data_IF_884015015099
#
_entry.id   IF_884015015099
#
_cell.length_a   1.000
_cell.length_b   1.000
_cell.length_c   1.000
_cell.angle_alpha   90.00
_cell.angle_beta   90.00
_cell.angle_gamma   90.00
#
_symmetry.space_group_name_H-M   'P 1'
#
loop_
_entity.id
_entity.type
_entity.pdbx_description
1 polymer ?
#
# COMPACT_ATOMS: atom_id res chain seq x y z
N UNK A 1 -34.80 6.20 13.04
CA UNK A 1 -33.50 6.20 13.71
C UNK A 1 -32.26 5.42 12.52
N UNK A 2 -31.78 6.09 11.69
CA UNK A 2 -30.79 6.27 10.99
C UNK A 2 -29.80 5.77 11.72
N UNK A 3 -29.41 4.94 12.25
CA UNK A 3 -27.75 4.51 12.79
C UNK A 3 -26.88 4.88 11.72
N UNK A 4 -26.16 6.33 11.68
CA UNK A 4 -24.88 6.29 11.35
C UNK A 4 -24.09 5.36 11.59
N UNK A 5 -23.25 4.41 11.00
CA UNK A 5 -22.35 3.53 11.22
C UNK A 5 -21.06 4.52 11.46
N UNK A 6 -20.25 3.90 12.65
CA UNK A 6 -19.02 5.15 12.46
C UNK A 6 -18.44 4.99 11.17
N UNK A 7 -18.49 6.08 10.24
CA UNK A 7 -17.48 5.75 8.99
C UNK A 7 -16.05 5.49 9.54
N UNK A 8 -15.77 3.80 9.50
CA UNK A 8 -14.12 3.14 9.66
C UNK A 8 -13.12 3.95 8.86
N UNK A 9 -12.45 4.22 9.73
CA UNK A 9 -10.98 5.02 8.87
C UNK A 9 -10.41 4.71 7.85
N UNK A 10 -10.63 5.16 6.53
CA UNK A 10 -9.84 4.56 5.70
C UNK A 10 -8.30 4.17 5.81
N UNK A 11 -8.04 2.77 6.11
CA UNK A 11 -7.37 2.19 6.03
C UNK A 11 -6.16 2.10 4.72
N UNK A 12 -4.57 2.65 5.06
CA UNK A 12 -3.96 2.48 3.49
C UNK A 12 -2.27 1.61 3.76
N UNK A 13 -2.04 1.02 2.70
CA UNK A 13 -0.65 0.20 3.04
C UNK A 13 -0.06 0.90 1.45
N UNK A 14 1.45 0.24 1.58
CA UNK A 14 2.12 0.14 0.80
C UNK A 14 2.10 -1.44 0.17
N UNK A 15 1.94 -1.21 -1.16
CA UNK A 15 2.06 -2.82 -1.77
C UNK A 15 3.09 -2.74 -2.86
N UNK A 16 4.35 -3.46 -2.53
CA UNK A 16 5.74 -3.69 -3.20
C UNK A 16 4.96 -4.94 -4.15
N UNK A 17 5.77 -5.02 -5.38
CA UNK A 17 5.37 -5.58 -6.68
C UNK A 17 6.89 -6.29 -7.06
N UNK A 18 7.49 -7.07 -6.85
CA UNK A 18 8.85 -7.53 -6.90
C UNK A 18 8.94 -8.98 -8.08
N UNK A 19 10.23 -8.98 -8.62
CA UNK A 19 10.11 -10.54 -9.12
C UNK A 19 11.14 -11.05 -8.23
N UNK A 20 10.67 -12.17 -7.78
CA UNK A 20 11.33 -13.43 -6.93
C UNK A 20 12.55 -14.36 -7.89
N UNK A 21 13.23 -15.04 -6.48
CA UNK A 21 14.27 -15.73 -7.64
C UNK A 21 14.24 -16.63 -8.61
N UNK A 22 12.81 -17.08 -9.20
CA UNK A 22 12.19 -18.41 -9.98
C UNK A 22 11.72 -17.80 -10.52
N UNK A 23 11.89 -16.23 -10.96
CA UNK A 23 11.04 -15.22 -12.14
C UNK A 23 9.65 -14.93 -12.01
N UNK A 24 9.08 -15.50 -11.01
CA UNK A 24 7.71 -15.39 -10.51
C UNK A 24 7.53 -13.84 -9.85
N UNK A 25 6.05 -13.18 -10.10
CA UNK A 25 5.87 -12.08 -9.47
C UNK A 25 5.47 -12.55 -7.93
N UNK A 26 5.90 -11.37 -6.93
CA UNK A 26 5.39 -11.84 -5.44
C UNK A 26 4.79 -10.60 -5.00
N UNK A 27 3.60 -10.31 -4.18
CA UNK A 27 3.62 -9.35 -3.89
C UNK A 27 3.64 -8.90 -2.00
N UNK A 28 4.71 -8.04 -1.60
CA UNK A 28 4.90 -8.16 -0.59
C UNK A 28 3.71 -6.81 -0.13
N UNK A 29 3.39 -6.73 1.66
CA UNK A 29 2.56 -5.80 1.83
C UNK A 29 3.56 -5.25 3.00
N UNK A 30 3.25 -3.88 3.37
CA UNK A 30 2.92 -3.39 4.46
C UNK A 30 2.00 -3.05 5.34
N UNK A 31 2.26 -2.65 7.02
CA UNK A 31 0.93 -3.07 7.74
C UNK A 31 -0.04 -1.45 7.25
N UNK A 32 -0.93 -1.78 7.61
CA UNK A 32 -2.17 -0.81 7.65
C UNK A 32 -1.90 0.26 8.49
N UNK A 33 -2.42 1.58 8.17
CA UNK A 33 -2.30 2.56 8.71
C UNK A 33 -2.97 3.46 7.85
N UNK A 34 -3.56 4.60 8.75
CA UNK A 34 -4.78 5.61 8.51
C UNK A 34 -4.74 6.83 7.96
N UNK A 35 -3.54 7.08 8.41
CA UNK A 35 -2.54 8.33 7.68
C UNK A 35 -2.18 8.07 6.42
N UNK A 36 -2.40 8.77 5.03
CA UNK A 36 -2.00 8.57 4.09
C UNK A 36 -0.53 8.87 3.76
N UNK A 37 -0.44 10.04 4.99
CA UNK A 37 0.97 10.89 4.60
C UNK A 37 2.40 9.81 5.17
N UNK A 38 1.91 10.12 6.27
CA UNK A 38 2.92 8.31 6.85
C UNK A 38 3.12 7.05 5.74
N UNK A 39 2.31 6.64 5.12
CA UNK A 39 1.91 5.78 4.12
C UNK A 39 2.65 6.34 2.77
N UNK A 40 2.77 7.58 2.15
CA UNK A 40 3.27 7.72 1.36
C UNK A 40 4.95 8.02 1.67
N UNK A 41 5.33 8.43 3.17
CA UNK A 41 6.84 8.60 3.36
C UNK A 41 7.34 6.76 3.60
N UNK A 42 6.47 6.47 3.84
CA UNK A 42 6.85 4.79 3.94
C UNK A 42 6.72 4.27 2.38
N UNK A 43 6.24 4.84 1.58
CA UNK A 43 6.67 3.92 0.25
C UNK A 43 7.67 5.14 -0.43
N UNK A 44 7.97 6.23 -0.21
CA UNK A 44 9.41 6.48 -0.50
C UNK A 44 10.31 5.95 -0.18
N UNK A 45 10.58 5.55 1.30
CA UNK A 45 11.48 4.86 1.81
C UNK A 45 11.34 3.20 1.30
N UNK A 46 10.32 2.28 0.81
CA UNK A 46 10.17 1.60 0.39
C UNK A 46 10.93 1.29 -1.29
N UNK A 47 10.65 2.71 -2.10
CA UNK A 47 11.21 3.04 -3.90
C UNK A 47 12.57 3.05 -3.20
N UNK A 48 13.58 3.71 -2.73
CA UNK A 48 14.69 3.99 -2.61
C UNK A 48 15.12 2.71 -1.55
N UNK A 49 15.15 2.20 -1.05
CA UNK A 49 15.06 0.64 -0.33
C UNK A 49 15.35 -0.95 -0.88
N UNK A 50 14.21 -0.81 -2.06
CA UNK A 50 13.94 -1.97 -2.54
C UNK A 50 14.41 -1.95 -3.74
N UNK A 51 14.48 -3.36 -4.53
CA UNK A 51 14.36 -3.60 -5.99
C UNK A 51 13.19 -3.65 -6.60
N UNK A 52 12.02 -3.28 -5.90
CA UNK A 52 10.89 -3.17 -6.22
C UNK A 52 11.18 -2.99 -7.83
N UNK A 53 9.46 -3.48 -8.29
CA UNK A 53 9.79 -3.71 -9.86
C UNK A 53 8.07 -2.41 -10.03
N UNK A 54 7.63 -2.62 -8.71
CA UNK A 54 6.48 -1.56 -9.08
C UNK A 54 5.83 -1.06 -7.60
N UNK A 55 5.91 -0.13 -7.05
CA UNK A 55 5.03 0.29 -5.63
C UNK A 55 3.76 0.92 -6.13
N UNK A 56 2.90 0.37 -4.96
CA UNK A 56 1.94 1.10 -4.77
C UNK A 56 1.35 1.36 -3.42
N UNK A 57 0.17 2.77 -3.57
CA UNK A 57 -0.67 2.48 -2.64
C UNK A 57 -1.89 2.08 -2.42
N UNK A 58 -2.29 1.27 -1.74
CA UNK A 58 -3.47 1.07 -1.93
C UNK A 58 -4.83 1.00 -0.40
N UNK A 59 -6.07 1.11 -0.74
CA UNK A 59 -7.22 1.18 0.67
C UNK A 59 -6.86 -0.23 1.13
N UNK A 60 -7.95 -0.58 2.00
CA UNK A 60 -7.94 -1.57 2.62
C UNK A 60 -9.57 -2.27 1.95
N UNK A 61 -9.83 -1.81 0.79
CA UNK A 61 -10.52 -2.34 -0.05
C UNK A 61 -9.72 -3.08 -1.25
N UNK A 62 -8.54 -2.71 -1.66
CA UNK A 62 -7.37 -2.95 -1.95
C UNK A 62 -7.47 -2.17 -3.65
N UNK A 63 -8.23 -0.97 -3.55
CA UNK A 63 -8.21 0.09 -4.72
C UNK A 63 -7.19 0.55 -4.28
N UNK A 64 -6.80 1.03 -6.06
CA UNK A 64 -5.10 2.12 -6.04
C UNK A 64 -5.52 3.42 -5.57
N UNK A 65 -4.95 3.96 -4.57
CA UNK A 65 -4.90 5.64 -4.67
C UNK A 65 -3.47 6.33 -5.38
N UNK A 66 -2.52 5.79 -5.26
CA UNK A 66 -1.35 6.11 -6.18
C UNK A 66 -0.32 4.93 -6.72
N UNK A 67 0.27 5.38 -7.96
CA UNK A 67 1.21 4.38 -8.26
C UNK A 67 2.43 5.23 -8.93
N UNK A 68 3.77 4.44 -7.96
CA UNK A 68 5.09 5.38 -7.40
C UNK A 68 5.99 4.98 -8.81
N UNK A 69 5.82 3.91 -9.14
CA UNK A 69 6.53 2.84 -9.93
C UNK A 69 6.08 1.60 -11.00
#
# INVERSE_FOLDING_TARGET
MISESPEHPTLYRVVEVRRGADGRLEKVFAAYHPDLQRVRRHADFVLRATSANRVYITDHAGRVIDRLL
#
